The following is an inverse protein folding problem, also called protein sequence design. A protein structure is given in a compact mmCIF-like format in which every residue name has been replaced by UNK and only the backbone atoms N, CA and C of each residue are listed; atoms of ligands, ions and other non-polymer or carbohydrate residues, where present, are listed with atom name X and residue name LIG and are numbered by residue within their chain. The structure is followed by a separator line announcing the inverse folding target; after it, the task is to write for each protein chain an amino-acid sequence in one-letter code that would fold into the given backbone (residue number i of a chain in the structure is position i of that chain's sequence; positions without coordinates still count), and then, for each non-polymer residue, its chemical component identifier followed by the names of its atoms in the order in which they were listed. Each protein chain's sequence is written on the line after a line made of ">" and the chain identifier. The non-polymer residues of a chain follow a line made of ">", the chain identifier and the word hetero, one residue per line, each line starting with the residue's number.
data_IF_869215546375
#
_entry.id   IF_869215546375
#
_cell.length_a   1.000
_cell.length_b   1.000
_cell.length_c   1.000
_cell.angle_alpha   90.00
_cell.angle_beta   90.00
_cell.angle_gamma   90.00
#
_symmetry.space_group_name_H-M   'P 1'
#
loop_
_entity.id
_entity.type
_entity.pdbx_description
1 polymer ?
#
# COMPACT_ATOMS: atom_id res chain seq x y z
N UNK A 1 -13.23 -33.40 15.66
CA UNK A 1 -12.46 -32.75 14.31
C UNK A 1 -12.18 -31.65 13.90
N UNK A 2 -13.25 -30.74 14.20
CA UNK A 2 -12.87 -29.30 14.04
C UNK A 2 -12.23 -28.37 14.72
N UNK A 3 -11.16 -29.08 15.96
CA UNK A 3 -10.01 -28.02 16.15
C UNK A 3 -8.90 -28.77 15.45
N UNK A 4 -8.56 -29.86 15.13
CA UNK A 4 -7.55 -30.07 14.52
C UNK A 4 -7.49 -29.52 13.17
N UNK A 5 -8.65 -29.40 12.29
CA UNK A 5 -8.09 -28.18 10.88
C UNK A 5 -8.37 -26.82 11.18
N UNK A 6 -8.98 -26.61 12.56
CA UNK A 6 -8.91 -25.29 12.65
C UNK A 6 -7.55 -24.71 12.49
N UNK A 7 -6.62 -26.05 13.76
CA UNK A 7 -5.55 -25.37 14.10
C UNK A 7 -4.07 -25.03 12.90
N UNK A 8 -4.41 -26.64 12.05
CA UNK A 8 -3.62 -26.46 10.57
C UNK A 8 -3.83 -25.12 9.65
N UNK A 9 -4.84 -25.05 9.44
CA UNK A 9 -5.51 -23.81 8.86
C UNK A 9 -4.85 -22.58 9.43
N UNK A 10 -4.71 -22.19 10.88
CA UNK A 10 -3.72 -20.94 11.46
C UNK A 10 -2.28 -21.28 11.21
N UNK A 11 -2.01 -22.18 11.48
CA UNK A 11 -0.48 -22.62 11.37
C UNK A 11 0.10 -22.63 9.74
N UNK A 12 -0.74 -22.96 8.75
CA UNK A 12 -0.92 -22.54 7.38
C UNK A 12 -0.61 -21.04 6.79
N UNK A 13 -1.65 -20.38 7.56
CA UNK A 13 -1.72 -18.61 7.31
C UNK A 13 -0.35 -18.38 7.76
N UNK A 14 0.24 -18.38 9.01
CA UNK A 14 1.29 -18.04 9.80
C UNK A 14 2.02 -18.12 8.58
N UNK A 15 2.45 -19.44 8.16
CA UNK A 15 3.99 -19.77 7.78
C UNK A 15 3.75 -19.15 6.06
N UNK A 16 2.23 -18.82 5.51
CA UNK A 16 2.33 -18.12 4.52
C UNK A 16 2.86 -16.75 4.77
N UNK A 17 2.54 -15.99 5.58
CA UNK A 17 2.75 -14.67 6.34
C UNK A 17 3.68 -14.40 6.51
N UNK A 18 4.56 -15.39 7.23
CA UNK A 18 5.87 -15.11 7.40
C UNK A 18 6.70 -15.47 6.25
N UNK A 19 6.52 -16.29 5.28
CA UNK A 19 7.27 -15.90 4.32
C UNK A 19 7.31 -15.22 3.25
N UNK A 20 6.17 -14.01 3.73
CA UNK A 20 5.87 -12.83 3.12
C UNK A 20 6.70 -11.80 4.10
N UNK A 21 7.20 -11.81 5.40
CA UNK A 21 7.72 -11.17 5.90
C UNK A 21 6.54 -10.44 7.03
N UNK A 22 5.24 -11.04 6.82
CA UNK A 22 3.91 -10.52 7.52
C UNK A 22 3.99 -11.07 8.48
N UNK A 23 3.93 -10.03 10.26
CA UNK A 23 3.55 -10.79 11.35
C UNK A 23 2.24 -10.66 11.65
N UNK A 24 1.24 -11.69 12.02
CA UNK A 24 0.12 -11.80 12.56
C UNK A 24 0.10 -11.31 13.58
N UNK A 25 -0.87 -11.00 14.36
CA UNK A 25 -1.41 -10.75 15.66
C UNK A 25 -3.14 -11.11 15.92
N UNK A 26 -3.15 -12.66 16.35
CA UNK A 26 -4.66 -12.53 16.52
C UNK A 26 -5.13 -11.82 17.51
N UNK A 27 -5.93 -10.93 17.77
CA UNK A 27 -7.21 -10.37 18.24
C UNK A 27 -8.64 -11.27 18.08
N UNK A 28 -9.74 -11.11 19.37
CA UNK A 28 -10.23 -11.63 19.58
C UNK A 28 -11.69 -12.07 17.94
N UNK A 29 -11.56 -10.97 17.07
CA UNK A 29 -12.57 -11.32 16.14
C UNK A 29 -11.85 -10.70 14.77
N UNK A 30 -11.10 -10.37 15.00
CA UNK A 30 -9.54 -9.75 14.22
C UNK A 30 -8.28 -10.18 13.98
N UNK A 31 -7.90 -10.33 13.11
CA UNK A 31 -6.38 -10.40 13.09
C UNK A 31 -5.31 -8.86 12.24
N UNK A 32 -4.50 -8.46 13.47
CA UNK A 32 -3.39 -7.10 13.37
C UNK A 32 -2.71 -8.01 12.17
N UNK A 33 -2.41 -7.21 10.96
CA UNK A 33 -1.47 -7.67 10.06
C UNK A 33 -0.15 -6.16 10.13
N UNK A 34 1.32 -6.76 10.81
CA UNK A 34 1.93 -6.57 10.67
C UNK A 34 3.59 -6.51 9.33
N UNK A 35 3.84 -5.48 9.03
CA UNK A 35 5.21 -5.45 7.69
C UNK A 35 5.79 -4.51 8.49
N UNK A 36 7.03 -5.08 8.39
CA UNK A 36 8.41 -3.86 8.61
C UNK A 36 9.32 -3.49 9.87
N UNK A 37 10.36 -3.62 9.79
CA UNK A 37 10.51 -2.57 8.85
C UNK A 37 11.11 -2.59 7.39
N UNK A 38 10.32 -1.36 6.85
CA UNK A 38 11.09 -1.72 5.14
C UNK A 38 11.22 -0.38 4.69
N UNK A 39 11.87 -0.45 3.37
CA UNK A 39 12.43 0.75 3.19
C UNK A 39 11.77 1.78 1.84
N UNK A 40 11.66 2.66 2.79
CA UNK A 40 10.61 3.76 2.17
C UNK A 40 11.05 4.37 1.06
N UNK A 41 12.34 4.39 0.92
CA UNK A 41 13.11 5.14 -0.32
C UNK A 41 14.19 3.53 -1.01
N UNK A 42 13.60 3.36 -2.23
CA UNK A 42 14.50 2.46 -3.15
C UNK A 42 15.24 3.37 -3.64
N UNK A 43 16.64 2.33 -4.10
CA UNK A 43 17.43 3.00 -5.32
C UNK A 43 17.32 1.90 -6.57
N UNK A 44 16.94 2.60 -7.66
CA UNK A 44 16.89 2.10 -8.75
C UNK A 44 18.46 1.76 -9.89
N UNK A 45 18.43 0.80 -10.04
CA UNK A 45 19.82 0.52 -10.68
C UNK A 45 19.93 1.00 -12.29
N UNK A 46 18.71 1.30 -13.06
CA UNK A 46 19.09 1.50 -14.46
C UNK A 46 19.36 2.88 -14.68
N UNK A 47 18.48 3.90 -13.92
CA UNK A 47 18.57 5.33 -13.97
C UNK A 47 19.32 5.92 -13.00
N UNK A 48 20.25 4.90 -11.86
CA UNK A 48 21.14 5.65 -10.75
C UNK A 48 20.58 6.35 -9.68
N UNK A 49 18.95 6.20 -9.43
CA UNK A 49 18.41 7.68 -8.71
C UNK A 49 17.49 6.72 -7.34
N UNK A 50 17.50 7.31 -6.24
CA UNK A 50 16.54 7.26 -5.31
C UNK A 50 14.95 7.07 -5.77
N UNK A 51 14.17 6.47 -5.49
CA UNK A 51 12.53 6.58 -6.23
C UNK A 51 11.96 6.24 -4.68
N UNK A 52 11.08 7.10 -4.33
CA UNK A 52 9.69 6.62 -3.61
C UNK A 52 8.86 5.88 -3.85
N UNK A 53 9.24 4.37 -3.14
CA UNK A 53 8.84 3.27 -3.34
C UNK A 53 7.84 2.79 -2.00
N UNK A 54 6.92 3.59 -1.42
CA UNK A 54 6.10 3.21 -0.45
C UNK A 54 4.59 3.01 -0.47
N UNK A 55 3.98 2.78 0.50
CA UNK A 55 2.67 3.55 0.64
C UNK A 55 2.35 4.39 1.89
N UNK A 56 2.93 5.23 2.16
CA UNK A 56 3.38 5.93 3.48
C UNK A 56 2.09 7.04 2.89
N UNK A 57 1.98 7.99 2.27
CA UNK A 57 0.53 8.33 2.07
C UNK A 57 -0.70 8.01 2.18
N UNK A 58 -0.65 7.02 1.54
CA UNK A 58 -2.13 6.10 1.34
C UNK A 58 -2.27 5.42 2.15
N UNK A 59 -1.29 4.81 2.83
CA UNK A 59 -2.00 4.55 4.09
C UNK A 59 -2.59 4.93 5.38
N UNK A 60 -1.34 6.44 5.52
CA UNK A 60 -2.23 7.46 6.80
C UNK A 60 -3.19 8.18 6.22
N UNK A 61 -3.63 8.38 4.72
CA UNK A 61 -4.35 9.42 4.63
C UNK A 61 -5.53 8.52 4.17
N UNK A 62 -5.53 7.66 4.01
CA UNK A 62 -6.58 6.44 2.81
C UNK A 62 -6.86 4.61 3.60
N UNK A 63 -6.43 4.78 4.60
CA UNK A 63 -6.47 3.46 4.98
C UNK A 63 -7.50 3.58 6.18
N UNK A 64 -8.66 3.87 5.69
CA UNK A 64 -9.49 4.12 6.86
C UNK A 64 -10.86 3.18 7.03
N UNK A 65 -10.58 2.65 7.41
CA UNK A 65 -12.66 1.44 7.78
C UNK A 65 -12.63 1.12 9.02
N UNK A 66 -13.91 0.42 9.26
CA UNK A 66 -14.31 0.20 10.82
C UNK A 66 -13.00 -0.60 11.81
N UNK A 67 -12.27 -1.13 11.39
CA UNK A 67 -10.83 -2.08 11.72
C UNK A 67 -9.93 -1.01 11.57
N UNK A 68 -9.20 -0.12 10.87
CA UNK A 68 -8.23 0.91 10.79
C UNK A 68 -8.20 2.20 10.90
N UNK A 69 -7.56 2.62 11.95
CA UNK A 69 -7.47 4.28 11.67
C UNK A 69 -6.36 4.70 11.17
N UNK A 70 -6.41 5.77 10.07
CA UNK A 70 -5.47 5.70 8.90
C UNK A 70 -4.32 6.20 9.48
N UNK A 71 -4.07 6.86 10.73
CA UNK A 71 -3.17 7.70 11.33
C UNK A 71 -2.04 6.25 12.34
N UNK A 72 -2.26 5.61 12.15
CA UNK A 72 -2.00 4.61 13.12
C UNK A 72 -1.24 3.32 11.97
N UNK A 73 -1.88 3.57 10.71
CA UNK A 73 -1.75 2.44 9.83
C UNK A 73 -0.38 2.11 9.38
N UNK A 74 0.36 3.37 9.41
CA UNK A 74 2.03 3.80 8.89
C UNK A 74 2.75 4.22 10.18
N UNK A 75 3.49 4.15 10.70
CA UNK A 75 4.74 4.29 11.47
C UNK A 75 5.78 4.29 10.73
N UNK A 76 7.05 5.01 11.18
CA UNK A 76 8.36 4.74 11.31
C UNK A 76 8.69 3.23 11.54
N UNK A 77 9.67 2.98 11.57
CA UNK A 77 10.53 1.60 11.41
C UNK A 77 10.22 0.89 13.14
N UNK A 78 10.61 1.91 13.48
CA UNK A 78 10.72 1.72 15.06
C UNK A 78 9.34 1.94 16.23
N UNK A 79 8.07 1.86 15.33
CA UNK A 79 6.67 2.06 15.64
C UNK A 79 6.60 3.13 16.09
N UNK A 80 7.46 4.77 16.16
CA UNK A 80 6.93 6.18 16.38
C UNK A 80 6.22 6.65 15.17
N UNK A 81 4.78 7.43 15.55
CA UNK A 81 4.07 8.06 14.72
C UNK A 81 4.66 8.75 13.86
N UNK A 82 4.24 9.02 12.78
CA UNK A 82 4.63 9.88 11.44
C UNK A 82 4.37 11.42 12.00
N UNK A 83 5.10 12.51 11.59
CA UNK A 83 4.17 13.99 11.80
C UNK A 83 3.37 14.06 10.53
N UNK A 84 2.02 14.15 11.20
CA UNK A 84 1.03 14.32 10.72
C UNK A 84 0.95 15.70 9.43
N UNK A 85 1.67 16.72 9.73
CA UNK A 85 1.78 17.27 8.92
C UNK A 85 2.95 17.73 7.36
N UNK A 86 3.68 16.58 7.91
CA UNK A 86 4.75 16.27 6.97
C UNK A 86 4.29 15.36 5.64
N UNK A 87 3.27 13.78 6.29
CA UNK A 87 2.62 13.19 5.68
C UNK A 87 1.34 14.31 4.53
N UNK A 88 1.10 15.50 5.06
CA UNK A 88 0.24 16.09 4.12
C UNK A 88 0.71 16.91 3.29
N UNK A 89 2.17 17.40 3.36
CA UNK A 89 3.14 17.92 2.34
C UNK A 89 3.36 17.12 1.11
N UNK A 90 3.84 15.98 1.63
CA UNK A 90 4.28 14.83 1.42
C UNK A 90 2.31 14.50 -0.23
N UNK A 91 1.94 14.20 0.41
CA UNK A 91 0.48 14.20 -0.50
C UNK A 91 0.11 16.01 -1.11
N UNK A 92 0.60 16.99 -0.68
CA UNK A 92 0.37 18.00 -1.79
C UNK A 92 1.21 17.95 -2.68
N UNK A 93 2.95 17.55 -2.81
CA UNK A 93 4.21 17.41 -3.76
C UNK A 93 3.47 16.28 -4.39
N UNK A 94 2.60 15.45 -4.21
CA UNK A 94 2.14 13.95 -4.82
C UNK A 94 1.10 14.68 -5.63
N UNK A 95 0.65 15.43 -5.27
CA UNK A 95 -1.00 16.68 -6.42
C UNK A 95 -0.44 17.58 -7.35
N UNK A 96 0.51 18.19 -7.11
CA UNK A 96 1.07 19.39 -7.53
C UNK A 96 1.83 18.63 -8.70
N UNK A 97 2.86 17.50 -8.59
CA UNK A 97 3.51 16.84 -9.53
C UNK A 97 3.01 15.90 -10.15
N UNK A 98 1.60 15.45 -9.82
CA UNK A 98 0.32 14.70 -10.59
C UNK A 98 0.18 14.66 -12.23
N UNK A 99 0.16 14.31 -13.21
CA UNK A 99 -0.37 14.38 -14.75
C UNK A 99 -1.73 13.48 -15.00
N UNK A 100 -2.47 14.00 -14.47
CA UNK A 100 -3.87 13.52 -14.72
C UNK A 100 -4.49 13.63 -16.31
N UNK A 101 -4.11 12.77 -17.24
CA UNK A 101 -4.24 12.51 -18.80
C UNK A 101 -6.10 12.06 -18.56
N UNK A 102 -6.72 13.01 -19.28
CA UNK A 102 -8.18 12.67 -19.47
C UNK A 102 -8.54 11.26 -20.62
N UNK A 103 -8.68 9.91 -20.03
CA UNK A 103 -8.64 8.88 -20.82
C UNK A 103 -10.31 8.93 -21.74
N UNK A 104 -9.45 8.51 -23.36
CA UNK A 104 -10.37 8.30 -24.29
C UNK A 104 -10.41 6.40 -24.53
N UNK A 105 -11.25 6.00 -25.11
CA UNK A 105 -11.53 4.96 -25.63
C UNK A 105 -10.47 4.45 -26.29
N UNK A 106 -9.53 3.50 -26.39
CA UNK A 106 -8.70 2.86 -27.57
C UNK A 106 -7.14 2.97 -26.55
N UNK A 107 -7.16 4.10 -25.47
CA UNK A 107 -5.87 4.76 -25.29
C UNK A 107 -4.87 3.49 -24.34
N UNK A 108 -4.00 3.51 -24.54
CA UNK A 108 -3.08 2.80 -23.89
C UNK A 108 -1.89 3.51 -22.75
N UNK A 109 -1.95 3.16 -21.64
CA UNK A 109 -1.10 3.86 -21.19
C UNK A 109 0.07 2.73 -20.37
N UNK A 110 1.22 2.85 -21.03
CA UNK A 110 2.48 1.86 -20.35
C UNK A 110 3.09 2.46 -19.37
N UNK A 111 3.01 1.97 -18.04
CA UNK A 111 3.50 2.58 -16.37
C UNK A 111 4.76 1.61 -16.39
N UNK A 112 6.18 2.52 -16.43
CA UNK A 112 7.19 1.97 -15.61
C UNK A 112 6.72 1.95 -13.86
N UNK A 113 6.49 0.69 -13.36
CA UNK A 113 6.48 0.63 -12.08
C UNK A 113 7.18 1.15 -11.34
N UNK A 114 8.12 0.84 -11.41
CA UNK A 114 9.85 1.88 -10.46
C UNK A 114 9.88 3.13 -10.53
N UNK A 115 9.25 3.66 -11.35
CA UNK A 115 9.12 5.22 -11.56
C UNK A 115 7.89 5.74 -11.52
N UNK A 116 6.91 5.27 -11.46
CA UNK A 116 5.45 6.39 -11.35
C UNK A 116 4.55 5.55 -10.38
N UNK A 117 4.48 6.47 -9.67
CA UNK A 117 3.27 6.11 -8.94
C UNK A 117 1.55 6.69 -9.70
N UNK A 118 0.69 5.98 -9.43
CA UNK A 118 -0.29 5.84 -9.86
C UNK A 118 -1.96 6.14 -8.95
N UNK A 119 -2.92 7.06 -9.25
CA UNK A 119 -4.31 6.82 -8.74
C UNK A 119 -5.44 6.80 -9.30
N UNK A 120 -6.49 7.68 -8.65
CA UNK A 120 -7.55 7.55 -9.65
C UNK A 120 -8.61 8.55 -8.85
N UNK A 121 -8.51 9.74 -9.63
CA UNK A 121 -10.20 10.77 -9.40
C UNK A 121 -11.04 9.71 -9.05
N UNK A 122 -12.03 10.45 -8.40
CA UNK A 122 -13.52 10.10 -8.54
C UNK A 122 -14.06 10.48 -9.79
N UNK A 123 -15.18 9.36 -10.10
CA UNK A 123 -15.96 9.19 -11.22
C UNK A 123 -17.32 9.17 -11.55
N UNK A 124 -17.87 9.40 -12.45
CA UNK A 124 -19.34 9.12 -12.71
C UNK A 124 -19.55 7.81 -13.58
N UNK A 125 -20.09 6.79 -13.43
CA UNK A 125 -19.97 5.35 -14.40
C UNK A 125 -21.01 5.89 -15.94
N UNK A 126 -20.49 5.40 -16.37
CA UNK A 126 -20.05 3.86 -16.87
C UNK A 126 -18.41 4.56 -17.06
N UNK A 127 -18.01 3.61 -16.46
CA UNK A 127 -16.11 3.74 -16.93
C UNK A 127 -15.57 2.29 -16.42
N UNK A 128 -14.59 1.58 -17.42
CA UNK A 128 -13.71 0.57 -17.59
C UNK A 128 -12.56 1.15 -18.05
N UNK A 129 -11.55 0.23 -17.14
CA UNK A 129 -10.16 0.63 -17.02
C UNK A 129 -9.81 -0.86 -17.10
N UNK A 130 -8.91 -1.50 -18.08
CA UNK A 130 -8.18 -2.82 -17.76
C UNK A 130 -6.72 -2.63 -17.84
N UNK A 131 -6.14 -3.76 -17.20
CA UNK A 131 -4.81 -3.35 -16.88
C UNK A 131 -3.97 -4.74 -17.29
N UNK A 132 -2.68 -4.81 -16.99
CA UNK A 132 -2.16 -6.24 -17.23
C UNK A 132 -0.86 -5.64 -16.53
N UNK A 133 -0.14 -6.85 -15.69
CA UNK A 133 0.90 -6.21 -14.99
C UNK A 133 2.45 -7.61 -15.72
N UNK A 134 3.16 -6.91 -15.29
CA UNK A 134 5.04 -7.51 -15.60
C UNK A 134 5.75 -7.58 -15.13
#
# INVERSE_FOLDING_TARGET
>A
MTNFLMCFMLQWTFNRAAKLEVRLEWMENVVKTIMGPIPAIKFEKTRQRKIWFNSMVFAYAGWEDARNNPVKAVTFGDGSPLPGHIVYDCLKILDEESVAIPWQQGDILLVDNLAVLHSRRPFNPPRRILASLC
#
